data_IF_668408546106
#
_entry.id   IF_668408546106
#
_cell.length_a   1.000
_cell.length_b   1.000
_cell.length_c   1.000
_cell.angle_alpha   90.00
_cell.angle_beta   90.00
_cell.angle_gamma   90.00
#
_symmetry.space_group_name_H-M   'P 1'
#
loop_
_entity.id
_entity.type
_entity.pdbx_description
1 polymer ?
#
# COMPACT_ATOMS: atom_id res chain seq x y z
N UNK A 1 3.91 3.80 7.19
CA UNK A 1 4.05 4.97 8.53
C UNK A 1 3.96 3.64 10.01
N UNK A 2 3.23 4.71 10.74
CA UNK A 2 2.75 3.59 11.85
C UNK A 2 1.65 2.87 11.95
N UNK A 3 0.68 3.10 10.83
CA UNK A 3 -0.40 2.07 11.05
C UNK A 3 0.14 0.81 9.75
N UNK A 4 1.50 0.32 9.54
CA UNK A 4 2.09 -0.98 9.24
C UNK A 4 3.20 -1.17 10.40
N UNK A 5 3.30 -0.73 11.42
CA UNK A 5 4.21 -0.39 12.59
C UNK A 5 6.05 -0.02 12.13
N UNK A 6 5.44 0.28 10.71
CA UNK A 6 6.90 0.92 9.61
C UNK A 6 7.89 -0.51 9.10
N UNK A 7 6.76 -1.41 9.33
CA UNK A 7 6.72 -2.67 8.42
C UNK A 7 6.21 -2.68 7.23
N UNK A 8 7.12 -2.47 5.76
CA UNK A 8 6.02 -2.48 4.95
C UNK A 8 4.96 -3.53 4.55
N UNK A 9 5.64 -4.99 4.92
CA UNK A 9 4.86 -6.13 4.26
C UNK A 9 3.63 -6.20 5.11
N UNK A 10 3.48 -5.35 6.26
CA UNK A 10 2.23 -5.00 6.74
C UNK A 10 1.00 -4.50 5.84
N UNK A 11 1.26 -3.92 4.83
CA UNK A 11 0.41 -2.69 4.21
C UNK A 11 -0.42 -3.01 3.90
N UNK A 12 -0.63 -4.19 2.84
CA UNK A 12 -0.84 -5.87 2.40
C UNK A 12 -2.39 -5.90 3.29
N UNK A 13 -2.29 -6.09 4.75
CA UNK A 13 -2.46 -6.20 5.56
C UNK A 13 -3.84 -5.41 6.11
N UNK A 14 -2.76 -4.04 5.86
CA UNK A 14 -4.07 -3.02 6.84
C UNK A 14 -4.96 -2.62 5.68
N UNK A 15 -4.31 -2.63 4.11
CA UNK A 15 -5.45 -2.31 2.97
C UNK A 15 -6.53 -3.58 2.99
N UNK A 16 -6.30 -4.74 3.30
CA UNK A 16 -7.33 -5.74 3.57
C UNK A 16 -7.94 -5.37 4.55
N UNK A 17 -7.71 -4.89 6.16
CA UNK A 17 -8.54 -4.58 6.76
C UNK A 17 -9.59 -3.57 6.67
N UNK A 18 -8.86 -2.11 5.62
CA UNK A 18 -9.68 -1.02 5.12
C UNK A 18 -10.91 -0.94 4.68
N UNK A 19 -10.18 -2.45 3.58
CA UNK A 19 -11.24 -3.21 2.58
C UNK A 19 -12.20 -4.05 3.39
N UNK A 20 -12.38 -4.37 4.44
CA UNK A 20 -13.05 -5.10 5.11
C UNK A 20 -14.69 -4.10 5.74
N UNK A 21 -14.02 -3.29 6.65
CA UNK A 21 -14.58 -1.92 6.79
C UNK A 21 -15.41 -1.38 6.05
N UNK A 22 -14.79 -1.72 4.78
CA UNK A 22 -15.89 -0.50 3.51
C UNK A 22 -17.03 -1.67 3.41
N UNK A 23 -16.06 -2.63 3.22
CA UNK A 23 -17.16 -4.20 3.43
C UNK A 23 -18.51 -4.03 4.12
N UNK A 24 -18.00 -3.66 5.50
CA UNK A 24 -19.24 -3.93 6.76
C UNK A 24 -19.70 -2.65 6.71
N UNK A 25 -19.67 -1.76 5.74
CA UNK A 25 -21.01 -0.82 5.90
C UNK A 25 -19.80 0.88 6.09
N UNK A 26 -18.98 0.93 6.18
CA UNK A 26 -18.28 2.05 7.17
C UNK A 26 -17.90 3.24 5.72
N UNK A 27 -19.19 4.04 5.76
CA UNK A 27 -19.49 5.01 4.80
C UNK A 27 -18.36 6.40 5.14
N UNK A 28 -17.37 6.54 5.88
CA UNK A 28 -16.43 7.64 6.46
C UNK A 28 -15.23 7.76 5.54
N UNK A 29 -14.73 6.08 4.81
CA UNK A 29 -13.15 6.02 4.70
C UNK A 29 -13.40 6.37 2.67
N UNK A 30 -12.86 7.74 2.82
CA UNK A 30 -12.87 8.11 1.08
C UNK A 30 -11.66 7.56 0.64
N UNK A 31 -10.60 7.16 1.18
CA UNK A 31 -9.10 7.01 0.34
C UNK A 31 -8.23 6.54 1.73
N UNK A 32 -7.19 6.09 0.93
CA UNK A 32 -6.33 5.11 1.54
C UNK A 32 -4.87 5.59 0.60
N UNK A 33 -3.90 5.67 1.49
CA UNK A 33 -1.93 6.15 0.89
C UNK A 33 -1.23 4.10 1.10
N UNK A 34 -0.61 4.26 0.29
CA UNK A 34 0.26 3.42 0.49
C UNK A 34 1.86 4.02 -0.22
N UNK A 35 2.53 3.35 0.52
CA UNK A 35 4.07 3.54 0.52
C UNK A 35 4.58 2.48 -0.58
N UNK A 36 4.81 2.60 -1.94
CA UNK A 36 5.29 1.82 -3.01
C UNK A 36 6.48 1.97 -3.95
N UNK A 37 7.38 1.31 -4.37
CA UNK A 37 8.31 1.53 -5.13
C UNK A 37 8.15 0.15 -6.07
N UNK A 38 9.65 0.43 -7.01
CA UNK A 38 9.61 -0.39 -8.01
C UNK A 38 10.26 -1.97 -7.06
N UNK A 39 11.29 -2.07 -6.19
CA UNK A 39 11.92 -3.05 -5.26
C UNK A 39 11.46 -2.96 -3.88
N UNK A 40 11.10 -3.79 -3.23
CA UNK A 40 10.96 -4.26 -1.62
C UNK A 40 12.20 -3.43 -0.91
N UNK A 41 11.74 -2.76 0.32
CA UNK A 41 12.54 -2.23 1.39
C UNK A 41 12.62 -0.79 1.44
N UNK A 42 14.03 -0.71 2.08
CA UNK A 42 14.80 0.84 1.48
C UNK A 42 16.31 0.61 1.52
N UNK A 43 17.24 1.30 1.66
CA UNK A 43 18.40 1.66 1.72
C UNK A 43 18.75 2.76 1.91
N UNK A 44 20.23 2.76 2.44
CA UNK A 44 20.77 3.99 2.96
C UNK A 44 21.48 4.87 1.75
N UNK A 45 21.41 5.77 1.76
CA UNK A 45 22.30 6.86 0.77
C UNK A 45 24.21 6.19 0.87
N UNK A 46 24.17 5.65 -0.34
CA UNK A 46 25.89 5.53 0.29
C UNK A 46 27.04 6.47 -0.03
N UNK A 47 27.89 6.63 -0.18
CA UNK A 47 28.71 7.51 -0.16
C UNK A 47 28.98 8.05 -1.64
N UNK A 48 29.55 6.73 -2.81
CA UNK A 48 29.52 6.56 -3.96
C UNK A 48 28.18 6.35 -4.86
N UNK A 49 27.51 7.48 -5.29
CA UNK A 49 26.09 7.54 -5.23
C UNK A 49 25.74 6.85 -6.40
N UNK A 50 26.25 5.88 -7.52
CA UNK A 50 26.30 4.78 -8.53
C UNK A 50 26.16 3.66 -7.32
N UNK A 51 26.32 2.95 -6.45
CA UNK A 51 25.98 1.67 -5.73
C UNK A 51 24.65 2.30 -5.31
N UNK A 52 23.55 3.02 -5.52
CA UNK A 52 22.63 2.84 -5.20
C UNK A 52 21.63 2.03 -6.37
N UNK A 53 20.57 0.91 -5.43
CA UNK A 53 19.96 -0.08 -6.04
C UNK A 53 18.45 1.43 -6.73
N UNK A 54 18.37 0.67 -7.83
CA UNK A 54 17.42 1.45 -8.94
C UNK A 54 16.31 1.04 -8.04
N UNK A 55 15.22 1.45 -8.13
CA UNK A 55 13.99 1.48 -7.83
C UNK A 55 13.74 1.36 -6.15
N UNK A 56 15.13 1.53 -5.35
CA UNK A 56 14.75 0.84 -3.93
C UNK A 56 14.38 2.49 -3.18
N UNK A 57 13.83 2.68 -2.19
CA UNK A 57 14.01 3.99 -1.13
C UNK A 57 14.21 4.54 -0.35
N UNK A 58 15.39 5.20 -0.55
CA UNK A 58 16.23 5.82 0.17
C UNK A 58 15.68 6.18 1.65
N UNK A 59 13.88 6.26 1.95
CA UNK A 59 13.80 6.98 2.97
C UNK A 59 12.67 5.96 3.73
N UNK A 60 11.99 6.02 3.89
CA UNK A 60 10.72 4.57 4.70
C UNK A 60 10.94 3.47 3.56
N UNK A 61 10.58 2.44 3.94
CA UNK A 61 10.69 1.27 2.81
C UNK A 61 9.26 1.26 2.31
N UNK A 62 9.36 0.27 1.34
CA UNK A 62 8.02 0.29 0.57
C UNK A 62 7.90 -1.38 0.13
N UNK A 63 6.56 -1.13 -0.07
CA UNK A 63 6.15 -2.71 -0.97
C UNK A 63 6.80 -2.30 -2.48
N UNK A 64 7.27 -3.77 -2.97
CA UNK A 64 7.55 -4.11 -4.28
C UNK A 64 6.33 -3.47 -5.40
N UNK A 65 6.57 -3.56 -6.92
CA UNK A 65 5.85 -3.03 -7.54
C UNK A 65 4.49 -4.59 -7.62
N UNK A 66 4.71 -5.73 -7.62
CA UNK A 66 4.22 -6.67 -7.53
C UNK A 66 2.66 -6.85 -6.34
N UNK A 67 3.51 -6.47 -5.00
CA UNK A 67 2.74 -6.16 -3.84
C UNK A 67 1.76 -5.47 -4.33
N UNK A 68 2.48 -4.00 -4.72
CA UNK A 68 1.28 -3.00 -5.28
C UNK A 68 -0.07 -3.34 -6.19
N UNK A 69 0.33 -4.08 -7.26
CA UNK A 69 -0.52 -4.18 -7.98
C UNK A 69 -1.61 -5.54 -8.02
N UNK A 70 -1.09 -6.36 -7.18
CA UNK A 70 -1.89 -7.13 -6.29
C UNK A 70 -3.05 -6.78 -5.27
N UNK A 71 -2.93 -5.92 -4.48
CA UNK A 71 -3.38 -5.33 -3.75
C UNK A 71 -4.34 -4.48 -4.05
N UNK A 72 -3.74 -3.26 -4.88
CA UNK A 72 -4.97 -2.75 -5.86
C UNK A 72 -5.63 -3.39 -6.34
N UNK A 73 -5.60 -4.27 -7.15
CA UNK A 73 -6.37 -5.28 -7.46
C UNK A 73 -7.39 -6.21 -6.88
N UNK A 74 -6.81 -6.38 -5.36
CA UNK A 74 -8.15 -7.15 -4.66
C UNK A 74 -8.58 -6.59 -3.87
N UNK A 75 -8.29 -5.11 -3.72
CA UNK A 75 -9.23 -4.16 -3.11
C UNK A 75 -10.71 -3.93 -4.03
N UNK A 76 -10.13 -3.44 -5.24
CA UNK A 76 -10.60 -2.93 -6.29
C UNK A 76 -12.27 -4.29 -6.95
N UNK A 77 -11.40 -5.52 -7.16
CA UNK A 77 -12.31 -6.67 -6.77
C UNK A 77 -13.55 -6.76 -6.04
N UNK A 78 -13.10 -6.96 -4.61
CA UNK A 78 -13.73 -6.57 -3.98
C UNK A 78 -14.94 -5.36 -3.52
N UNK A 79 -14.38 -4.62 -3.63
CA UNK A 79 -15.52 -3.16 -3.48
C UNK A 79 -16.19 -2.42 -4.84
N UNK A 80 -15.85 -3.56 -5.91
CA UNK A 80 -16.40 -3.04 -7.27
C UNK A 80 -18.06 -2.73 -7.41
N UNK A 81 -18.95 -3.82 -6.58
CA UNK A 81 -20.31 -3.53 -6.11
C UNK A 81 -20.81 -2.85 -5.36
N UNK A 82 -19.87 -2.49 -4.17
CA UNK A 82 -20.05 -1.58 -3.08
C UNK A 82 -20.00 -0.53 -3.36
N UNK A 83 -18.72 0.19 -3.55
CA UNK A 83 -18.98 1.47 -3.67
C UNK A 83 -19.54 2.22 -4.84
N UNK A 84 -20.27 1.61 -5.97
CA UNK A 84 -20.83 2.72 -6.62
C UNK A 84 -22.46 2.75 -5.48
N UNK A 85 -22.78 2.11 -4.93
CA UNK A 85 -24.13 2.36 -4.33
C UNK A 85 -24.21 2.92 -2.57
N UNK A 86 -22.89 3.38 -2.43
CA UNK A 86 -22.44 4.00 -1.10
C UNK A 86 -22.83 5.44 -1.29
N UNK A 87 -23.67 5.51 -0.52
CA UNK A 87 -24.26 6.78 -0.07
C UNK A 87 -25.08 7.34 -0.95
N UNK A 88 -26.39 6.12 -1.33
CA UNK A 88 -27.49 6.25 -2.22
C UNK A 88 -28.53 5.51 -1.00
#
# INVERSE_FOLDING_TARGET
HANSNKDPSIQSLVLKDVTHQILEGNESIIGVMLESNINFGNQKIPKDLKELKYGVSVTDACIDWAETERSIKEMAAKLKEVLPVRGK
#
